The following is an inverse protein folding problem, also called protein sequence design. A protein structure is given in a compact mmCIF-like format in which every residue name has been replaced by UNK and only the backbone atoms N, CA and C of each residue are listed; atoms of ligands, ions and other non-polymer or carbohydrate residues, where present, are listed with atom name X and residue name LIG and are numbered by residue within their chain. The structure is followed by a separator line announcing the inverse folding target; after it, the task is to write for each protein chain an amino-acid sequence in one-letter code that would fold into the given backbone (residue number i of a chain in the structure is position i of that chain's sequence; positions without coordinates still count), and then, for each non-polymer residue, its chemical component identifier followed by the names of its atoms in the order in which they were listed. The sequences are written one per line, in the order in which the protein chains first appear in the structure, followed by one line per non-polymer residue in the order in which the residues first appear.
data_IF_403742517717
#
_entry.id   IF_403742517717
#
_cell.length_a   1.000
_cell.length_b   1.000
_cell.length_c   1.000
_cell.angle_alpha   90.00
_cell.angle_beta   90.00
_cell.angle_gamma   90.00
#
_symmetry.space_group_name_H-M   'P 1'
#
loop_
_entity.id
_entity.type
_entity.pdbx_description
1 polymer ?
#
# COMPACT_ATOMS: atom_id res chain seq x y z
N UNK A 1 -16.34 -4.48 23.93
CA UNK A 1 -17.18 -3.29 23.78
C UNK A 1 -15.74 -2.06 23.68
N UNK A 2 -15.80 -1.92 22.36
CA UNK A 2 -15.25 -0.61 22.27
C UNK A 2 -15.31 1.13 22.41
N UNK A 3 -15.70 0.92 23.77
CA UNK A 3 -16.00 2.75 23.83
C UNK A 3 -14.83 3.25 23.30
N UNK A 4 -16.14 4.08 22.33
CA UNK A 4 -15.59 5.29 20.72
C UNK A 4 -14.42 6.02 21.56
N UNK A 5 -13.44 5.90 20.64
CA UNK A 5 -12.45 7.01 20.34
C UNK A 5 -13.31 8.25 20.24
N UNK A 6 -13.04 9.11 21.03
CA UNK A 6 -13.61 10.43 20.71
C UNK A 6 -12.56 11.37 19.94
N UNK A 7 -12.38 11.45 18.63
CA UNK A 7 -12.36 12.07 17.36
C UNK A 7 -12.85 13.22 17.45
N UNK A 8 -11.85 13.62 18.52
CA UNK A 8 -11.65 15.00 18.29
C UNK A 8 -11.15 15.60 16.94
N UNK A 9 -11.53 16.36 16.01
CA UNK A 9 -11.54 16.56 15.08
C UNK A 9 -10.51 17.49 15.38
N UNK A 10 -8.80 17.42 15.28
CA UNK A 10 -8.37 18.56 15.00
C UNK A 10 -8.85 19.60 14.07
N UNK A 11 -8.79 20.58 14.56
CA UNK A 11 -9.23 21.99 13.73
C UNK A 11 -8.16 22.15 13.50
N UNK A 12 -7.84 21.87 11.73
CA UNK A 12 -6.86 22.56 10.88
C UNK A 12 -7.00 23.45 11.15
N UNK A 13 -6.50 24.59 11.24
CA UNK A 13 -6.38 26.24 10.83
C UNK A 13 -5.65 26.41 8.82
N UNK A 14 -6.88 26.25 8.38
CA UNK A 14 -6.48 26.54 6.75
C UNK A 14 -6.19 27.98 6.25
N UNK A 15 -4.72 28.15 6.88
CA UNK A 15 -3.64 29.00 6.18
C UNK A 15 -3.23 28.54 4.79
N UNK A 16 -4.03 28.32 3.48
CA UNK A 16 -4.07 28.82 2.35
C UNK A 16 -5.35 28.77 1.59
N UNK A 17 -5.45 29.77 1.05
CA UNK A 17 -6.52 30.09 0.09
C UNK A 17 -6.41 29.47 -1.01
N UNK A 18 -6.69 28.01 -1.41
CA UNK A 18 -7.66 27.47 -2.58
C UNK A 18 -7.70 25.91 -2.44
N UNK A 19 -8.13 25.14 -0.94
CA UNK A 19 -8.36 23.65 -0.54
C UNK A 19 -9.66 23.87 0.13
N UNK A 20 -10.47 23.77 -1.12
CA UNK A 20 -11.54 22.94 -1.24
C UNK A 20 -11.81 21.68 0.15
N UNK A 21 -12.38 21.65 1.52
CA UNK A 21 -12.07 20.15 2.05
C UNK A 21 -12.66 19.28 1.07
N UNK A 22 -11.79 18.19 0.92
CA UNK A 22 -12.24 16.70 0.21
C UNK A 22 -13.19 16.10 1.02
N UNK A 23 -14.26 16.16 0.10
CA UNK A 23 -15.58 15.36 0.80
C UNK A 23 -14.82 13.72 1.17
N UNK A 24 -16.01 12.81 1.58
CA UNK A 24 -15.54 11.67 2.26
C UNK A 24 -15.63 11.03 1.26
N UNK A 25 -15.83 10.89 0.09
CA UNK A 25 -15.75 10.00 -1.52
C UNK A 25 -14.42 10.37 -1.92
N UNK A 26 -14.21 11.51 -2.14
CA UNK A 26 -12.86 12.03 -2.90
C UNK A 26 -11.63 11.64 -1.70
N UNK A 27 -11.63 11.32 -0.40
CA UNK A 27 -10.57 10.56 0.10
C UNK A 27 -10.55 9.40 0.35
N UNK A 28 -11.90 8.81 0.12
CA UNK A 28 -11.76 7.31 0.15
C UNK A 28 -11.25 7.01 -1.58
N UNK A 29 -11.43 7.46 -2.67
CA UNK A 29 -10.68 7.48 -3.54
C UNK A 29 -9.38 7.83 -3.96
N UNK A 30 -8.88 8.77 -3.24
CA UNK A 30 -7.48 8.83 -3.03
C UNK A 30 -6.76 7.33 -1.83
N UNK A 31 -7.59 6.96 -1.18
CA UNK A 31 -6.58 5.74 -0.08
C UNK A 31 -7.00 4.27 -1.12
N UNK A 32 -8.09 4.71 -2.18
CA UNK A 32 -7.83 3.63 -3.40
C UNK A 32 -6.51 3.46 -3.87
N UNK A 33 -6.41 4.83 -4.53
CA UNK A 33 -5.27 4.98 -5.39
C UNK A 33 -4.00 5.01 -4.89
N UNK A 34 -4.21 5.42 -3.40
CA UNK A 34 -2.59 4.76 -2.68
C UNK A 34 -2.37 3.33 -2.11
N UNK A 35 -3.36 2.70 -2.62
CA UNK A 35 -3.26 1.31 -2.06
C UNK A 35 -2.73 0.70 -3.25
N UNK A 36 -3.41 0.62 -4.58
CA UNK A 36 -3.15 0.19 -5.83
C UNK A 36 -1.13 0.85 -5.65
N UNK A 37 -1.13 2.00 -5.77
CA UNK A 37 0.49 2.14 -6.09
C UNK A 37 1.70 1.42 -5.18
N UNK A 38 1.03 1.10 -3.80
CA UNK A 38 1.64 0.54 -2.70
C UNK A 38 1.97 -1.05 -3.15
N UNK A 39 0.52 -1.38 -3.50
CA UNK A 39 0.65 -2.93 -4.35
C UNK A 39 1.72 -2.81 -5.11
N UNK A 40 1.53 -2.02 -6.64
CA UNK A 40 2.38 -2.50 -7.21
C UNK A 40 3.83 -1.92 -7.14
N UNK A 41 3.90 -1.34 -6.03
CA UNK A 41 5.80 -0.81 -5.66
C UNK A 41 6.05 -2.63 -4.71
N UNK A 42 4.98 -3.17 -4.11
CA UNK A 42 5.49 -4.18 -3.29
C UNK A 42 5.58 -5.53 -4.21
N UNK A 43 5.26 -5.79 -5.60
CA UNK A 43 5.21 -6.65 -6.07
C UNK A 43 6.07 -6.04 -7.56
N UNK A 44 6.66 -5.17 -7.52
CA UNK A 44 7.93 -4.57 -8.37
C UNK A 44 9.25 -5.69 -8.62
N UNK A 45 9.80 -5.77 -9.74
CA UNK A 45 10.85 -7.34 -9.34
C UNK A 45 12.33 -6.23 -8.86
N UNK A 46 12.28 -4.72 -9.47
CA UNK A 46 13.55 -3.99 -8.81
C UNK A 46 13.28 -3.75 -7.25
N UNK A 47 12.35 -3.48 -6.21
CA UNK A 47 12.15 -3.61 -5.54
C UNK A 47 12.40 -4.49 -4.41
N UNK A 48 12.00 -5.76 -4.83
CA UNK A 48 12.24 -7.07 -4.23
C UNK A 48 13.68 -7.26 -4.67
N UNK A 49 14.24 -6.92 -5.61
CA UNK A 49 15.94 -7.29 -5.83
C UNK A 49 16.52 -6.27 -5.39
N UNK A 50 16.20 -5.14 -4.74
CA UNK A 50 16.59 -4.26 -3.15
C UNK A 50 16.53 -4.62 -1.93
N UNK A 51 15.17 -5.49 -1.30
CA UNK A 51 15.05 -5.88 -0.14
C UNK A 51 16.24 -7.60 -0.56
N UNK A 52 16.12 -8.32 -1.19
CA UNK A 52 17.05 -9.23 -1.61
C UNK A 52 19.04 -9.34 -1.01
N UNK A 53 19.13 -7.90 -2.17
CA UNK A 53 20.51 -7.28 -2.05
C UNK A 53 20.79 -7.04 -0.72
N UNK A 54 20.02 -6.55 0.04
CA UNK A 54 19.83 -5.59 1.23
C UNK A 54 20.37 -4.53 1.36
N UNK A 55 19.90 -3.60 0.08
CA UNK A 55 19.77 -2.04 -0.08
C UNK A 55 19.90 -1.16 0.54
N UNK A 56 18.30 -1.98 0.81
CA UNK A 56 17.67 -1.25 1.57
C UNK A 56 17.45 -2.03 3.26
N UNK A 57 16.33 -1.46 3.98
CA UNK A 57 16.20 -1.98 5.36
C UNK A 57 15.49 -3.63 5.31
N UNK A 58 16.09 -4.48 5.76
CA UNK A 58 15.09 -5.85 5.59
C UNK A 58 13.12 -5.08 6.06
N UNK A 59 13.40 -4.55 7.11
CA UNK A 59 11.97 -4.26 7.71
C UNK A 59 11.14 -3.52 6.77
N UNK A 60 11.80 -2.92 5.34
CA UNK A 60 10.23 -2.06 4.71
C UNK A 60 9.64 -3.11 3.89
N UNK A 61 10.21 -4.04 4.14
CA UNK A 61 9.11 -5.38 3.08
C UNK A 61 7.80 -5.48 4.28
N UNK A 62 8.24 -5.25 5.26
CA UNK A 62 7.45 -5.14 6.89
C UNK A 62 6.32 -4.53 6.77
N UNK A 63 6.74 -2.95 6.69
CA UNK A 63 5.98 -1.87 6.65
C UNK A 63 5.51 -1.92 5.55
N UNK A 64 5.64 -2.05 4.78
CA UNK A 64 4.79 -2.10 3.34
C UNK A 64 3.71 -3.46 3.40
N UNK A 65 4.28 -4.25 3.73
CA UNK A 65 3.04 -5.34 3.87
C UNK A 65 1.99 -4.65 4.94
N UNK A 66 2.44 -4.46 6.52
CA UNK A 66 1.84 -3.53 6.81
C UNK A 66 1.16 -2.82 6.93
N UNK A 67 1.46 -1.96 6.25
CA UNK A 67 0.72 -0.66 5.26
C UNK A 67 -0.69 -1.32 3.99
N UNK A 68 -0.44 -2.09 3.15
CA UNK A 68 -1.41 -2.89 3.02
C UNK A 68 -2.54 -3.53 3.48
N UNK A 69 -2.12 -4.25 4.63
CA UNK A 69 -3.07 -4.64 5.91
C UNK A 69 -3.95 -3.59 6.05
N UNK A 70 -3.54 -2.76 6.37
CA UNK A 70 -4.46 -1.45 6.81
C UNK A 70 -5.72 -1.28 6.12
N UNK A 71 -4.92 -0.45 5.00
CA UNK A 71 -5.30 0.33 3.83
C UNK A 71 -6.68 -1.14 3.09
N UNK A 72 -5.94 -2.71 2.87
CA UNK A 72 -7.37 -3.33 2.77
C UNK A 72 -7.97 -3.43 4.15
N UNK A 73 -7.83 -3.87 4.76
CA UNK A 73 -8.73 -4.74 6.23
C UNK A 73 -9.46 -3.64 7.10
N UNK A 74 -8.88 -2.09 7.29
CA UNK A 74 -9.24 -1.23 8.17
C UNK A 74 -10.07 -0.51 7.74
N UNK A 75 -9.93 0.21 6.29
CA UNK A 75 -10.09 0.90 5.73
C UNK A 75 -11.00 0.41 4.65
N UNK A 76 -10.65 -0.63 3.93
CA UNK A 76 -11.76 -0.95 2.95
C UNK A 76 -11.33 -1.07 2.11
N UNK A 77 -10.27 -0.50 1.15
CA UNK A 77 -9.66 -0.47 -0.05
C UNK A 77 -9.89 -1.68 -0.95
N UNK A 78 -10.60 -1.50 -1.83
CA UNK A 78 -11.22 -2.54 -2.80
C UNK A 78 -10.34 -2.30 -3.88
N UNK A 79 -9.93 -1.93 -4.70
CA UNK A 79 -9.18 -2.01 -5.68
C UNK A 79 -8.13 -3.55 -6.07
N UNK A 80 -9.01 -4.22 -7.39
CA UNK A 80 -8.65 -5.65 -7.49
C UNK A 80 -7.26 -5.71 -8.09
N UNK A 81 -6.80 -6.79 -7.01
CA UNK A 81 -4.90 -6.91 -7.83
C UNK A 81 -4.98 -8.05 -8.95
N UNK A 82 -4.22 -7.35 -10.06
CA UNK A 82 -4.04 -8.58 -11.07
C UNK A 82 -2.66 -9.21 -10.70
N UNK A 83 -2.44 -10.12 -10.42
CA UNK A 83 -2.01 -11.37 -9.89
C UNK A 83 -0.86 -10.92 -11.58
N UNK A 84 0.49 -11.12 -11.22
CA UNK A 84 1.05 -11.70 -12.37
C UNK A 84 1.96 -12.20 -11.69
N UNK A 85 1.13 -13.62 -12.82
CA UNK A 85 1.95 -14.94 -12.36
C UNK A 85 3.41 -15.11 -12.64
N UNK A 86 4.25 -14.94 -11.58
CA UNK A 86 5.74 -15.06 -11.82
C UNK A 86 6.20 -15.92 -12.46
N UNK A 87 6.46 -16.71 -13.87
CA UNK A 87 6.52 -17.91 -14.47
C UNK A 87 8.02 -18.00 -13.77
N UNK A 88 8.34 -19.19 -12.63
CA UNK A 88 8.76 -19.77 -12.10
C UNK A 88 9.61 -20.72 -13.65
N UNK A 89 10.60 -19.86 -14.26
CA UNK A 89 11.27 -20.30 -15.28
C UNK A 89 11.95 -21.51 -14.45
N UNK A 90 12.01 -22.64 -14.12
CA UNK A 90 12.19 -23.71 -13.46
C UNK A 90 13.54 -24.05 -14.92
N UNK A 91 14.34 -23.50 -15.03
CA UNK A 91 15.57 -24.14 -16.16
C UNK A 91 15.48 -25.48 -15.56
N UNK A 92 14.32 -26.58 -16.31
CA UNK A 92 15.41 -27.78 -16.48
C UNK A 92 16.14 -28.57 -17.04
N UNK A 93 17.30 -28.20 -16.59
CA UNK A 93 18.58 -28.28 -17.15
C UNK A 93 18.58 -30.24 -17.70
N UNK A 94 17.96 -30.37 -18.77
CA UNK A 94 18.39 -32.02 -18.97
C UNK A 94 19.71 -32.27 -19.56
N UNK A 95 20.33 -32.35 -18.30
CA UNK A 95 21.75 -33.14 -18.81
C UNK A 95 21.36 -34.21 -19.20
N UNK A 96 22.14 -34.71 -20.37
CA UNK A 96 22.48 -36.37 -21.07
C UNK A 96 21.33 -36.50 -21.73
#
# INVERSE_FOLDING_TARGET
MWQGANLNFIQIEHHNSLNKPMSPIEILEEFNSCYAKIQAIAQDENWLLLIADKKIDPEAATHVGDTLHYLGEVMGCVEEIVEVKTIQNSKLSIQN
#
